data_IF_615413228979
#
_entry.id   IF_615413228979
#
_cell.length_a   1.000
_cell.length_b   1.000
_cell.length_c   1.000
_cell.angle_alpha   90.00
_cell.angle_beta   90.00
_cell.angle_gamma   90.00
#
_symmetry.space_group_name_H-M   'P 1'
#
loop_
_entity.id
_entity.type
_entity.pdbx_description
1 polymer ?
#
# COMPACT_ATOMS: atom_id res chain seq x y z
N UNK A 1 -18.76 -25.24 1.62
CA UNK A 1 -18.30 -24.34 1.92
C UNK A 1 -18.95 -23.56 2.87
N UNK A 2 -20.10 -23.42 3.50
CA UNK A 2 -20.45 -22.57 4.36
C UNK A 2 -20.35 -22.71 5.54
N UNK A 3 -20.45 -24.21 6.34
CA UNK A 3 -19.65 -24.56 7.55
C UNK A 3 -18.25 -24.08 7.67
N UNK A 4 -17.56 -24.53 6.77
CA UNK A 4 -15.70 -24.05 6.59
C UNK A 4 -15.76 -22.68 6.89
N UNK A 5 -16.70 -21.81 6.08
CA UNK A 5 -16.57 -20.20 6.67
C UNK A 5 -17.05 -19.84 8.03
N UNK A 6 -18.22 -20.10 8.11
CA UNK A 6 -18.57 -20.41 9.99
C UNK A 6 -18.03 -20.83 10.87
N UNK A 7 -17.15 -22.26 10.82
CA UNK A 7 -16.12 -22.40 11.61
C UNK A 7 -14.81 -21.10 11.59
N UNK A 8 -14.26 -20.82 9.89
CA UNK A 8 -13.23 -19.68 10.13
C UNK A 8 -13.61 -18.88 10.90
N UNK A 9 -14.60 -17.50 10.84
CA UNK A 9 -15.57 -16.67 11.24
C UNK A 9 -15.11 -17.05 12.86
N UNK A 10 -15.77 -18.07 13.45
CA UNK A 10 -15.41 -18.15 15.09
C UNK A 10 -14.19 -18.38 15.29
N UNK A 11 -13.00 -18.61 14.51
CA UNK A 11 -11.59 -19.37 14.57
C UNK A 11 -10.91 -17.64 15.21
N UNK A 12 -11.35 -17.14 13.98
CA UNK A 12 -11.06 -15.47 13.91
C UNK A 12 -11.45 -14.82 15.37
N UNK A 13 -12.78 -15.04 15.42
CA UNK A 13 -13.08 -14.39 16.42
C UNK A 13 -12.57 -14.53 18.06
N UNK A 14 -12.21 -15.85 18.46
CA UNK A 14 -11.43 -16.92 19.58
C UNK A 14 -10.09 -16.25 18.93
N UNK A 15 -9.36 -16.05 18.24
CA UNK A 15 -8.16 -15.39 17.99
C UNK A 15 -7.97 -14.14 18.47
N UNK A 16 -8.53 -13.60 18.25
CA UNK A 16 -8.52 -11.43 18.36
C UNK A 16 -8.78 -12.05 20.00
N UNK A 17 -9.87 -12.94 20.43
CA UNK A 17 -9.93 -12.35 21.98
C UNK A 17 -9.05 -13.65 22.95
N UNK A 18 -8.50 -13.92 22.70
CA UNK A 18 -7.45 -14.70 23.43
C UNK A 18 -5.93 -14.22 23.64
N UNK A 19 -5.40 -13.87 24.95
CA UNK A 19 -4.56 -12.72 25.58
C UNK A 19 -3.21 -13.73 25.90
N UNK A 20 -3.49 -15.58 25.31
CA UNK A 20 -2.43 -16.40 25.21
C UNK A 20 -2.03 -16.67 24.18
N UNK A 21 -0.66 -16.24 24.06
CA UNK A 21 0.36 -16.01 22.51
C UNK A 21 0.09 -17.52 21.61
N UNK A 22 0.34 -18.69 22.93
CA UNK A 22 0.19 -20.20 22.37
C UNK A 22 -1.39 -20.65 22.02
N UNK A 23 -2.36 -20.21 22.49
CA UNK A 23 -3.62 -20.67 22.11
C UNK A 23 -4.20 -20.02 20.84
N UNK A 24 -3.76 -18.25 20.81
CA UNK A 24 -3.70 -17.83 19.75
C UNK A 24 -3.39 -18.13 17.95
N UNK A 25 -1.77 -18.90 18.57
CA UNK A 25 -1.40 -19.21 17.55
C UNK A 25 -2.32 -20.82 16.80
N UNK A 26 -2.49 -21.34 17.82
CA UNK A 26 -3.12 -22.74 17.66
C UNK A 26 -4.47 -22.69 16.96
N UNK A 27 -5.34 -21.07 17.19
CA UNK A 27 -6.25 -21.17 16.45
C UNK A 27 -5.85 -20.56 15.02
N UNK A 28 -4.93 -19.72 14.53
CA UNK A 28 -4.58 -18.99 13.38
C UNK A 28 -4.24 -20.01 12.49
N UNK A 29 -3.60 -21.37 13.73
CA UNK A 29 -2.90 -22.87 12.28
C UNK A 29 -4.07 -22.80 11.92
N UNK A 30 -5.34 -23.56 13.23
CA UNK A 30 -6.66 -24.10 12.33
C UNK A 30 -7.20 -23.61 11.32
N UNK A 31 -7.50 -22.19 11.54
CA UNK A 31 -8.03 -21.59 10.24
C UNK A 31 -7.25 -21.51 9.16
N UNK A 32 -5.96 -21.88 8.88
CA UNK A 32 -5.38 -21.88 8.11
C UNK A 32 -5.82 -23.26 7.32
N UNK A 33 -5.90 -24.45 8.26
CA UNK A 33 -6.15 -25.47 7.65
C UNK A 33 -7.49 -26.16 7.24
N UNK A 34 -8.44 -25.00 7.55
CA UNK A 34 -9.83 -24.92 7.14
C UNK A 34 -9.68 -24.22 6.27
N UNK A 35 -8.92 -23.22 5.53
CA UNK A 35 -8.84 -22.22 4.47
C UNK A 35 -8.69 -22.68 3.20
N UNK A 36 -6.92 -23.72 3.53
CA UNK A 36 -6.62 -24.74 2.25
C UNK A 36 -7.02 -25.98 2.25
N UNK A 37 -8.22 -26.28 2.96
CA UNK A 37 -9.08 -27.39 2.50
C UNK A 37 -10.40 -26.79 1.70
N UNK A 38 -10.76 -25.21 2.31
CA UNK A 38 -11.95 -24.48 1.90
C UNK A 38 -11.30 -24.01 0.38
N UNK A 39 -10.21 -23.98 -0.22
CA UNK A 39 -9.40 -23.67 -1.67
C UNK A 39 -9.51 -24.59 -2.31
N UNK A 40 -9.13 -26.04 -2.16
CA UNK A 40 -9.32 -27.67 -2.79
C UNK A 40 -10.41 -27.51 -3.06
N UNK A 41 -11.52 -26.90 -2.64
CA UNK A 41 -13.28 -27.10 -2.43
C UNK A 41 -13.70 -26.01 -3.50
N UNK A 42 -13.32 -24.81 -3.82
CA UNK A 42 -13.39 -23.96 -5.40
C UNK A 42 -13.50 -24.22 -6.46
N UNK A 43 -14.75 -24.21 -6.86
CA UNK A 43 -15.20 -24.51 -8.07
C UNK A 43 -15.63 -26.08 -7.86
N UNK A 44 -15.73 -26.83 -7.06
CA UNK A 44 -16.16 -28.50 -6.89
C UNK A 44 -18.15 -27.87 -7.18
N UNK A 45 -18.19 -28.54 -8.08
CA UNK A 45 -19.83 -28.80 -8.21
C UNK A 45 -20.48 -29.97 -7.48
N UNK A 46 -20.95 -29.86 -6.67
CA UNK A 46 -21.73 -30.98 -5.98
C UNK A 46 -23.09 -31.63 -6.53
N UNK A 47 -23.68 -30.93 -7.91
CA UNK A 47 -24.34 -31.37 -8.45
C UNK A 47 -26.06 -31.12 -8.21
N UNK A 48 -25.86 -30.67 -6.94
CA UNK A 48 -27.51 -30.10 -6.21
C UNK A 48 -27.82 -28.83 -6.14
N UNK A 49 -26.41 -28.18 -7.07
CA UNK A 49 -26.45 -26.39 -7.05
C UNK A 49 -27.84 -26.26 -8.18
N UNK A 50 -29.02 -25.61 -7.30
CA UNK A 50 -29.98 -24.84 -8.08
C UNK A 50 -28.97 -23.13 -8.04
N UNK A 51 -27.91 -23.36 -8.88
CA UNK A 51 -27.32 -22.06 -8.97
C UNK A 51 -28.12 -20.80 -9.23
N UNK A 52 -28.66 -20.31 -8.65
CA UNK A 52 -29.22 -18.54 -8.88
C UNK A 52 -27.83 -17.97 -9.01
N UNK A 53 -27.93 -17.22 -9.50
CA UNK A 53 -26.47 -16.19 -9.55
C UNK A 53 -26.18 -15.81 -8.13
N UNK A 54 -27.12 -15.03 -7.36
CA UNK A 54 -26.93 -14.43 -5.96
C UNK A 54 -26.34 -15.54 -5.41
N UNK A 55 -26.34 -17.31 -5.26
CA UNK A 55 -25.79 -18.03 -4.76
C UNK A 55 -24.32 -18.49 -4.56
N UNK A 56 -23.50 -17.89 -6.06
CA UNK A 56 -22.64 -18.55 -6.67
C UNK A 56 -21.66 -16.79 -6.11
N UNK A 57 -22.19 -15.75 -5.73
CA UNK A 57 -22.18 -14.14 -5.85
C UNK A 57 -21.35 -14.15 -4.36
N UNK A 58 -22.47 -14.50 -3.62
CA UNK A 58 -22.61 -15.18 -2.09
C UNK A 58 -21.45 -15.50 -1.13
N UNK A 59 -20.85 -17.20 -2.51
CA UNK A 59 -19.74 -17.91 -2.11
C UNK A 59 -18.68 -17.37 -2.79
N UNK A 60 -18.47 -16.23 -3.58
CA UNK A 60 -17.45 -16.04 -4.04
C UNK A 60 -16.73 -14.29 -2.64
N UNK A 61 -18.17 -13.81 -2.18
CA UNK A 61 -17.72 -12.86 -1.43
C UNK A 61 -17.31 -13.22 -0.19
N UNK A 62 -17.91 -14.52 0.28
CA UNK A 62 -16.94 -15.26 1.35
C UNK A 62 -15.94 -16.25 1.29
N UNK A 63 -15.61 -16.11 0.30
CA UNK A 63 -14.28 -16.93 -0.07
C UNK A 63 -13.12 -15.88 -0.10
N UNK A 64 -13.40 -14.70 -0.85
CA UNK A 64 -12.34 -13.52 -0.92
C UNK A 64 -12.21 -13.22 1.10
N UNK A 65 -13.49 -12.78 1.43
CA UNK A 65 -13.19 -13.01 3.19
C UNK A 65 -12.36 -13.96 3.83
N UNK A 66 -12.52 -14.96 3.52
CA UNK A 66 -11.20 -16.19 3.74
C UNK A 66 -9.87 -15.95 3.39
N UNK A 67 -9.90 -15.54 2.41
CA UNK A 67 -8.61 -15.28 1.85
C UNK A 67 -8.21 -13.90 2.67
N UNK A 68 -8.56 -13.22 3.42
CA UNK A 68 -8.26 -12.13 3.92
C UNK A 68 -8.05 -12.55 5.54
N UNK A 69 -8.63 -13.65 5.76
CA UNK A 69 -8.27 -13.95 7.59
C UNK A 69 -7.02 -14.94 7.07
N UNK A 70 -7.14 -15.84 5.77
CA UNK A 70 -5.45 -16.45 5.80
C UNK A 70 -4.05 -15.32 5.76
N UNK A 71 -4.32 -14.36 5.32
CA UNK A 71 -3.75 -12.85 5.14
C UNK A 71 -3.04 -12.77 6.22
N UNK A 72 -4.48 -12.63 7.47
CA UNK A 72 -4.05 -12.16 8.76
C UNK A 72 -3.44 -13.20 9.73
N UNK A 73 -3.65 -14.31 10.02
CA UNK A 73 -3.52 -15.46 10.00
C UNK A 73 -1.21 -15.80 9.83
N UNK A 74 -1.46 -15.49 8.78
CA UNK A 74 -0.02 -15.63 8.14
C UNK A 74 0.89 -14.16 8.25
N UNK A 75 0.57 -12.98 9.19
CA UNK A 75 1.13 -12.64 9.56
C UNK A 75 1.50 -12.75 11.15
N UNK A 76 0.31 -13.05 11.86
CA UNK A 76 0.41 -13.26 13.02
C UNK A 76 0.81 -14.19 13.60
N UNK A 77 1.12 -15.68 12.47
CA UNK A 77 2.28 -16.59 12.22
C UNK A 77 3.18 -16.26 12.36
N UNK A 78 4.08 -15.03 11.65
CA UNK A 78 5.60 -14.87 11.41
C UNK A 78 5.43 -15.66 10.31
N UNK A 79 4.89 -16.03 9.52
CA UNK A 79 5.20 -16.82 7.86
C UNK A 79 5.08 -16.22 7.01
N UNK A 80 6.46 -15.69 7.21
CA UNK A 80 6.53 -14.54 6.16
C UNK A 80 6.69 -14.43 4.68
N UNK A 81 7.62 -15.86 4.30
CA UNK A 81 7.58 -16.41 2.88
C UNK A 81 6.68 -16.74 2.45
N UNK A 82 5.28 -17.71 2.85
CA UNK A 82 3.93 -17.79 2.24
C UNK A 82 3.48 -16.20 2.28
N UNK A 83 3.52 -15.17 2.79
CA UNK A 83 2.88 -14.04 2.76
C UNK A 83 3.31 -13.61 1.79
N UNK A 84 4.98 -13.45 1.56
CA UNK A 84 5.08 -12.75 0.22
C UNK A 84 4.80 -13.94 -1.32
N UNK A 85 4.71 -15.04 -0.98
CA UNK A 85 4.38 -16.00 -1.94
C UNK A 85 2.65 -15.28 -2.07
N UNK A 86 1.91 -15.00 -1.49
CA UNK A 86 0.59 -14.54 -1.12
C UNK A 86 0.61 -13.07 -2.00
N UNK A 87 1.45 -12.01 -2.27
CA UNK A 87 1.72 -11.08 -2.16
C UNK A 87 1.94 -10.95 -3.93
N UNK A 88 2.51 -11.95 -4.49
CA UNK A 88 3.35 -11.97 -5.94
C UNK A 88 2.07 -12.67 -6.82
N UNK A 89 0.74 -13.61 -5.95
CA UNK A 89 -0.25 -14.06 -6.64
C UNK A 89 -1.45 -12.93 -6.77
N UNK A 90 -1.81 -11.60 -7.80
CA UNK A 90 -2.86 -11.05 -7.73
C UNK A 90 -4.05 -11.59 -7.55
N UNK A 91 -4.30 -12.87 -8.01
CA UNK A 91 -5.94 -13.61 -8.05
C UNK A 91 -6.10 -13.80 -6.62
N UNK A 92 -5.35 -13.74 -5.37
CA UNK A 92 -5.37 -14.43 -4.30
C UNK A 92 -5.40 -13.07 -3.45
N UNK A 93 -4.72 -12.04 -3.91
CA UNK A 93 -4.50 -10.91 -3.02
C UNK A 93 -6.27 -10.64 -2.78
N UNK A 94 -6.69 -10.18 -1.36
CA UNK A 94 -7.70 -9.99 -0.80
C UNK A 94 -8.28 -8.51 -1.88
N UNK A 95 -9.46 -8.50 -2.06
CA UNK A 95 -10.10 -7.22 -2.48
C UNK A 95 -9.81 -5.58 -1.53
N UNK A 96 -9.93 -4.91 -2.71
CA UNK A 96 -9.72 -3.62 -2.12
C UNK A 96 -10.12 -2.84 -0.76
N UNK A 97 -11.40 -3.14 -0.63
CA UNK A 97 -12.36 -3.28 0.81
C UNK A 97 -11.56 -4.00 2.03
N UNK A 98 -10.45 -4.30 1.57
CA UNK A 98 -9.39 -5.28 3.37
C UNK A 98 -8.29 -4.49 3.03
N UNK A 99 -7.91 -3.53 2.18
CA UNK A 99 -6.73 -3.26 1.97
C UNK A 99 -6.22 -2.19 3.17
N UNK A 100 -7.40 -1.01 3.79
CA UNK A 100 -7.05 -0.47 4.82
C UNK A 100 -6.66 -1.51 6.14
N UNK A 101 -7.03 -2.47 6.33
CA UNK A 101 -6.60 -3.52 7.35
C UNK A 101 -5.35 -4.17 7.05
N UNK A 102 -5.41 -4.48 5.76
CA UNK A 102 -4.38 -5.14 5.46
C UNK A 102 -2.71 -4.33 5.97
N UNK A 103 -2.79 -2.98 5.25
CA UNK A 103 -2.05 -1.74 5.90
C UNK A 103 -1.68 -2.06 7.35
N UNK A 104 -2.74 -1.99 8.00
CA UNK A 104 -2.40 -1.97 9.50
C UNK A 104 -2.06 -3.38 9.97
N UNK A 105 -2.42 -4.14 9.50
CA UNK A 105 -1.87 -5.71 9.90
C UNK A 105 0.30 -5.39 9.61
N UNK A 106 0.48 -4.95 8.27
CA UNK A 106 1.65 -5.01 7.68
C UNK A 106 2.13 -4.01 8.54
N UNK A 107 1.91 -3.35 8.95
CA UNK A 107 2.71 -1.98 9.82
C UNK A 107 2.82 -2.59 11.24
N UNK A 108 2.03 -3.53 11.43
CA UNK A 108 2.21 -3.93 13.08
C UNK A 108 3.81 -4.20 13.47
N UNK A 109 4.44 -4.02 14.90
CA UNK A 109 5.91 -4.46 14.99
C UNK A 109 6.02 -5.81 14.90
N UNK A 110 6.93 -6.04 14.80
CA UNK A 110 7.61 -7.30 14.15
C UNK A 110 7.76 -8.02 13.04
N UNK A 111 6.87 -7.04 11.68
CA UNK A 111 6.74 -7.11 10.47
C UNK A 111 7.96 -6.69 9.52
N UNK A 112 8.41 -7.85 9.11
CA UNK A 112 9.97 -6.98 8.45
C UNK A 112 9.81 -6.79 7.18
N UNK A 113 10.56 -5.70 7.25
CA UNK A 113 10.76 -4.34 5.98
C UNK A 113 10.45 -4.98 4.23
N UNK A 114 11.00 -6.45 3.98
CA UNK A 114 10.20 -6.97 3.26
C UNK A 114 9.00 -6.91 2.79
N UNK A 115 8.35 -7.55 3.80
CA UNK A 115 7.24 -8.06 3.96
C UNK A 115 6.22 -6.90 3.61
N UNK A 116 6.36 -5.58 4.86
CA UNK A 116 6.07 -4.81 4.24
C UNK A 116 5.98 -3.91 2.93
N UNK A 117 7.22 -3.88 2.38
CA UNK A 117 6.97 -3.21 0.86
C UNK A 117 6.34 -3.85 -0.08
N UNK A 118 6.11 -5.33 0.31
CA UNK A 118 5.43 -6.59 -1.17
C UNK A 118 4.15 -5.93 -0.58
N UNK A 119 3.48 -6.22 0.45
CA UNK A 119 2.03 -5.76 0.92
C UNK A 119 1.90 -4.29 0.00
N UNK A 120 2.58 -3.28 0.53
CA UNK A 120 2.34 -1.89 0.22
C UNK A 120 2.11 -1.84 -1.33
N UNK A 121 3.56 -2.79 -2.25
CA UNK A 121 3.34 -2.77 -3.57
C UNK A 121 2.00 -2.91 -4.42
N UNK A 122 1.90 -4.64 -3.48
CA UNK A 122 0.26 -5.11 -3.95
C UNK A 122 -0.56 -4.11 -3.80
N UNK A 123 -0.89 -3.60 -2.73
CA UNK A 123 -2.37 -2.88 -2.50
C UNK A 123 -1.91 -1.92 -3.62
N UNK A 124 -0.93 -0.90 -3.71
CA UNK A 124 -0.91 0.11 -4.39
C UNK A 124 -0.94 0.08 -6.18
N UNK A 125 -0.95 -1.42 -6.39
CA UNK A 125 -0.42 -1.66 -7.69
C UNK A 125 -2.32 -2.38 -7.97
N UNK A 126 -2.95 -2.78 -7.27
CA UNK A 126 -4.09 -3.39 -7.24
C UNK A 126 -5.14 -1.93 -7.28
N UNK A 127 -4.95 -0.63 -6.92
CA UNK A 127 -5.80 0.16 -6.85
C UNK A 127 -5.04 0.83 -8.37
N UNK A 128 -4.08 0.46 -8.77
CA UNK A 128 -3.94 1.54 -9.68
C UNK A 128 -4.52 0.85 -11.00
N UNK A 129 -4.97 -0.76 -10.68
CA UNK A 129 -5.28 -1.66 -11.81
C UNK A 129 -6.76 -1.21 -11.70
N UNK A 130 -7.53 -1.27 -10.34
CA UNK A 130 -8.80 -0.72 -10.56
C UNK A 130 -9.09 0.51 -11.16
N UNK A 131 -8.27 1.61 -11.09
CA UNK A 131 -8.08 2.48 -11.79
C UNK A 131 -8.56 2.43 -13.19
N UNK A 132 -6.85 2.08 -13.59
CA UNK A 132 -6.85 1.83 -15.34
C UNK A 132 -7.93 1.12 -16.10
N UNK A 133 -8.80 0.11 -15.13
CA UNK A 133 -9.65 -0.33 -15.76
C UNK A 133 -11.27 -0.31 -15.22
N UNK A 134 -11.38 1.42 -14.87
CA UNK A 134 -12.74 2.21 -14.69
C UNK A 134 -13.87 1.57 -13.46
N UNK A 135 -12.90 0.88 -12.91
CA UNK A 135 -13.71 0.43 -11.76
C UNK A 135 -14.20 1.33 -10.96
N UNK A 136 -16.22 1.22 -11.02
CA UNK A 136 -16.55 2.19 -9.93
C UNK A 136 -15.75 1.61 -8.05
N UNK A 137 -15.43 1.05 -8.05
CA UNK A 137 -14.36 1.03 -7.03
C UNK A 137 -13.62 2.02 -6.17
N UNK A 138 -12.55 2.12 -7.67
CA UNK A 138 -11.56 3.14 -7.37
C UNK A 138 -11.56 4.41 -6.96
N UNK A 139 -13.08 5.01 -7.48
CA UNK A 139 -13.65 6.35 -5.69
C UNK A 139 -13.51 6.34 -4.96
N UNK A 140 -13.38 4.92 -3.91
CA UNK A 140 -13.29 5.16 -2.67
C UNK A 140 -12.13 4.72 -2.18
N UNK A 141 -10.53 4.15 -3.03
CA UNK A 141 -9.53 4.10 -2.80
C UNK A 141 -8.90 5.46 -3.19
N UNK A 142 -8.68 6.00 -4.18
CA UNK A 142 -8.03 7.15 -4.82
C UNK A 142 -7.50 7.88 -3.95
N UNK A 143 -8.51 8.47 -3.00
CA UNK A 143 -8.12 9.46 -2.44
C UNK A 143 -7.64 9.47 -1.06
N UNK A 144 -7.22 8.02 -1.19
CA UNK A 144 -5.80 6.89 0.12
C UNK A 144 -4.91 6.89 -1.04
N UNK A 145 -4.37 6.78 -1.79
CA UNK A 145 -3.05 6.64 -2.64
C UNK A 145 -2.07 7.12 -1.62
N UNK A 146 -2.55 8.39 -2.04
CA UNK A 146 -1.03 9.57 -1.28
C UNK A 146 -1.18 8.64 -0.25
N UNK A 147 -1.68 8.24 0.95
CA UNK A 147 -1.10 8.16 2.38
C UNK A 147 -0.41 6.42 1.88
N UNK A 148 -0.71 5.95 1.23
CA UNK A 148 -0.33 4.38 0.83
C UNK A 148 1.55 4.76 -0.39
N UNK A 149 1.18 5.63 -0.75
CA UNK A 149 2.41 6.21 -1.44
C UNK A 149 3.53 6.53 -0.72
N UNK A 150 3.40 7.49 0.41
CA UNK A 150 3.52 7.46 1.98
C UNK A 150 4.62 6.85 2.87
N UNK A 151 3.44 5.99 2.83
CA UNK A 151 3.66 4.59 3.85
C UNK A 151 4.88 3.81 3.00
N UNK A 152 4.66 3.53 1.68
CA UNK A 152 5.83 2.47 1.20
C UNK A 152 7.27 3.54 0.79
N UNK A 153 7.00 4.53 0.69
CA UNK A 153 8.19 5.26 0.58
C UNK A 153 9.09 5.83 2.21
N UNK A 154 8.26 5.80 2.95
CA UNK A 154 9.11 5.86 4.25
C UNK A 154 9.41 4.61 4.76
N UNK A 155 8.79 3.20 4.24
CA UNK A 155 9.69 2.38 4.52
C UNK A 155 10.91 1.77 3.73
N UNK A 156 10.67 2.29 2.26
CA UNK A 156 11.96 1.96 1.38
C UNK A 156 13.04 3.08 2.04
N UNK A 157 12.91 4.22 2.18
CA UNK A 157 13.48 5.22 2.74
C UNK A 157 14.50 4.92 4.23
N UNK A 158 13.28 4.09 5.34
CA UNK A 158 13.84 3.81 6.61
C UNK A 158 14.72 2.37 6.90
N UNK A 159 14.61 2.12 5.40
CA UNK A 159 14.98 0.29 5.69
C UNK A 159 16.59 -0.10 5.36
N UNK A 160 16.90 -0.33 6.42
CA UNK A 160 18.37 -1.45 6.19
C UNK A 160 17.70 -2.70 5.79
N UNK A 161 17.49 -3.01 4.47
CA UNK A 161 17.16 -4.89 4.37
C UNK A 161 17.82 -5.15 4.42
N UNK A 162 19.41 -4.84 4.26
CA UNK A 162 20.35 -5.86 4.32
C UNK A 162 20.76 -6.83 5.69
N UNK A 163 19.89 -6.50 6.71
CA UNK A 163 20.01 -7.01 7.63
C UNK A 163 18.53 -8.14 8.09
N UNK A 164 17.75 -8.47 7.43
CA UNK A 164 16.91 -8.74 7.10
C UNK A 164 16.84 -10.71 7.15
N UNK A 165 18.10 -11.00 6.89
CA UNK A 165 18.57 -12.32 6.46
C UNK A 165 17.62 -12.99 5.13
N UNK A 166 16.73 -12.54 4.30
CA UNK A 166 15.96 -12.37 3.25
C UNK A 166 16.49 -11.98 2.16
N UNK A 167 17.23 -12.85 1.24
CA UNK A 167 17.96 -13.00 0.38
C UNK A 167 18.61 -11.47 -0.04
N UNK A 168 19.60 -11.70 -0.21
CA UNK A 168 21.09 -10.92 -0.73
C UNK A 168 20.78 -10.34 -2.14
N UNK A 169 19.46 -10.03 -2.82
CA UNK A 169 19.30 -9.29 -3.59
C UNK A 169 18.44 -8.02 -3.44
N UNK A 170 17.97 -7.70 -2.27
CA UNK A 170 16.76 -6.84 -2.00
C UNK A 170 17.57 -5.58 -1.77
N UNK A 171 18.83 -5.56 -1.22
CA UNK A 171 19.10 -4.55 -1.09
C UNK A 171 19.29 -3.12 -1.88
N UNK A 172 19.64 -3.94 -2.89
CA UNK A 172 19.66 -2.40 -4.19
C UNK A 172 18.26 -2.01 -4.55
N UNK A 173 17.34 -2.85 -4.21
CA UNK A 173 16.29 -2.62 -4.96
C UNK A 173 15.72 -1.70 -3.94
N UNK A 174 15.77 -1.33 -3.04
CA UNK A 174 15.11 -0.34 -2.33
C UNK A 174 15.40 1.03 -2.42
N UNK A 175 17.16 1.34 -2.71
CA UNK A 175 17.19 2.65 -3.31
C UNK A 175 16.33 2.56 -4.80
N UNK A 176 16.45 1.96 -5.53
CA UNK A 176 15.47 2.51 -6.89
C UNK A 176 14.26 2.24 -6.52
N UNK A 177 14.06 1.57 -5.33
CA UNK A 177 12.04 1.52 -5.49
C UNK A 177 11.99 3.20 -4.96
N UNK A 178 12.76 3.78 -3.72
CA UNK A 178 12.27 5.14 -2.75
C UNK A 178 12.61 6.17 -4.24
N UNK A 179 13.45 5.76 -5.39
CA UNK A 179 13.59 7.09 -6.07
C UNK A 179 12.12 6.86 -7.21
N UNK A 180 12.26 5.48 -7.36
CA UNK A 180 10.82 5.55 -8.71
C UNK A 180 9.44 5.99 -7.83
N UNK A 181 9.23 5.81 -6.39
CA UNK A 181 7.71 6.20 -5.58
C UNK A 181 7.88 7.82 -5.52
N UNK A 182 9.61 8.59 -5.00
CA UNK A 182 10.06 10.04 -5.21
C UNK A 182 9.48 10.44 -6.89
N UNK A 183 9.44 10.04 -7.77
CA UNK A 183 9.06 10.52 -8.92
C UNK A 183 7.85 10.53 -9.10
N UNK A 184 6.96 9.28 -8.79
CA UNK A 184 5.66 9.14 -9.25
C UNK A 184 4.88 10.22 -8.07
N UNK A 185 5.71 10.31 -6.67
CA UNK A 185 4.58 11.30 -5.96
C UNK A 185 5.07 12.63 -6.23
N UNK A 186 6.24 12.98 -6.97
CA UNK A 186 6.37 14.39 -7.58
C UNK A 186 5.59 15.01 -8.67
N UNK A 187 5.09 13.55 -9.78
CA UNK A 187 4.42 13.68 -10.50
C UNK A 187 2.83 13.92 -10.67
N UNK A 188 2.18 13.03 -9.49
CA UNK A 188 0.99 13.25 -8.84
C UNK A 188 0.77 14.52 -8.56
N UNK A 189 1.42 14.93 -7.59
CA UNK A 189 1.75 16.44 -6.93
C UNK A 189 1.65 17.86 -7.09
N UNK A 190 2.56 17.49 -8.66
CA UNK A 190 2.81 18.52 -9.93
C UNK A 190 1.53 18.75 -10.54
N UNK A 191 1.11 17.80 -11.36
CA UNK A 191 0.11 17.63 -11.80
C UNK A 191 -1.58 17.85 -11.04
N UNK A 192 -1.56 17.55 -9.72
CA UNK A 192 -2.89 18.51 -8.92
C UNK A 192 -2.06 19.97 -9.35
N UNK A 193 -1.20 20.49 -8.28
CA UNK A 193 -0.98 22.02 -8.44
C UNK A 193 -1.21 22.51 -9.80
N UNK A 194 -1.33 21.98 -11.41
CA UNK A 194 -1.27 22.60 -12.40
C UNK A 194 -2.71 22.40 -12.77
N UNK A 195 -3.82 22.32 -11.67
CA UNK A 195 -5.23 22.17 -12.11
C UNK A 195 -6.08 23.52 -11.35
N UNK A 196 -5.01 23.87 -10.11
CA UNK A 196 -6.37 24.95 -9.30
C UNK A 196 -5.55 26.23 -10.31
N UNK A 197 -4.74 26.16 -11.09
CA UNK A 197 -4.44 27.77 -11.96
C UNK A 197 -5.67 27.60 -13.24
N UNK A 198 -6.40 27.27 -13.51
CA UNK A 198 -6.67 26.48 -14.73
C UNK A 198 -8.38 27.06 -14.72
N UNK A 199 -8.67 28.01 -13.94
CA UNK A 199 -9.79 28.13 -13.20
C UNK A 199 -10.60 29.07 -14.35
N UNK A 200 -10.18 28.68 -15.91
CA UNK A 200 -11.29 29.83 -16.43
C UNK A 200 -12.29 28.32 -17.20
N UNK A 201 -13.39 29.08 -16.76
CA UNK A 201 -14.80 27.75 -16.78
C UNK A 201 -15.05 27.82 -18.27
N UNK A 202 -14.12 27.07 -19.09
CA UNK A 202 -14.93 26.40 -19.94
C UNK A 202 -13.90 25.15 -20.85
N UNK A 203 -14.16 23.72 -20.13
CA UNK A 203 -13.98 22.78 -21.11
C UNK A 203 -15.03 21.75 -21.25
N UNK A 204 -15.16 21.76 -22.69
CA UNK A 204 -15.48 20.15 -23.33
C UNK A 204 -14.90 19.46 -23.10
N UNK A 205 -15.48 18.25 -22.22
CA UNK A 205 -14.41 16.99 -22.41
C UNK A 205 -14.40 16.28 -23.28
N UNK A 206 -13.01 15.32 -23.48
CA UNK A 206 -12.78 14.33 -24.16
C UNK A 206 -13.18 13.26 -23.63
N UNK A 207 -14.31 12.65 -23.55
CA UNK A 207 -15.68 11.92 -22.96
C UNK A 207 -15.15 10.46 -22.38
N UNK A 208 -13.89 9.84 -22.29
CA UNK A 208 -13.74 8.81 -22.29
C UNK A 208 -12.67 8.00 -20.90
N UNK A 209 -11.34 8.59 -20.90
CA UNK A 209 -10.48 8.25 -20.53
C UNK A 209 -10.08 8.86 -18.73
N UNK A 210 -11.32 9.73 -18.26
CA UNK A 210 -11.27 10.67 -17.37
C UNK A 210 -11.81 10.85 -16.26
N UNK A 211 -13.32 10.01 -16.37
CA UNK A 211 -14.21 10.77 -15.47
C UNK A 211 -13.88 9.51 -14.43
N UNK A 212 -13.17 8.73 -14.09
CA UNK A 212 -12.87 7.93 -12.76
C UNK A 212 -12.40 9.12 -11.43
N UNK A 213 -11.43 10.22 -12.27
CA UNK A 213 -10.69 10.95 -11.51
C UNK A 213 -11.51 11.96 -11.10
N UNK A 214 -12.85 12.31 -11.64
CA UNK A 214 -13.73 13.90 -11.53
C UNK A 214 -14.77 13.83 -10.16
N UNK A 215 -15.03 12.25 -9.62
CA UNK A 215 -16.26 12.18 -9.03
C UNK A 215 -15.47 12.42 -7.18
N UNK A 216 -14.23 13.03 -7.27
CA UNK A 216 -13.71 13.08 -5.64
C UNK A 216 -13.03 14.75 -5.98
N UNK A 217 -14.23 16.03 -5.19
CA UNK A 217 -13.77 17.12 -5.55
C UNK A 217 -12.37 17.27 -4.60
N UNK A 218 -11.61 18.21 -5.14
CA UNK A 218 -10.22 19.16 -5.20
C UNK A 218 -9.89 17.86 -3.40
N UNK A 219 -9.16 16.82 -3.99
CA UNK A 219 -8.13 16.37 -2.96
C UNK A 219 -6.33 16.30 -3.51
N UNK A 220 -5.98 18.05 -2.97
CA UNK A 220 -4.61 17.64 -3.50
C UNK A 220 -4.58 16.71 -2.53
N UNK A 221 -3.02 16.18 -3.04
CA UNK A 221 -2.38 15.71 -2.11
C UNK A 221 -1.76 16.11 -0.88
N UNK A 222 -1.98 15.07 0.03
CA UNK A 222 -2.43 15.77 1.61
C UNK A 222 -0.88 16.53 2.03
N UNK A 223 -1.23 18.23 2.56
CA UNK A 223 -0.22 18.82 2.68
C UNK A 223 0.19 17.71 3.80
N UNK A 224 0.15 16.99 4.24
CA UNK A 224 0.68 16.66 5.66
C UNK A 224 1.88 15.50 5.18
N UNK A 225 1.15 14.64 4.19
CA UNK A 225 1.91 13.73 3.50
C UNK A 225 3.15 14.01 2.49
N UNK A 226 2.60 14.80 2.30
CA UNK A 226 4.00 15.93 1.24
C UNK A 226 5.05 16.28 1.95
N UNK A 227 4.29 17.12 3.00
CA UNK A 227 5.66 17.53 3.85
C UNK A 227 6.39 16.70 3.94
N UNK A 228 5.90 15.29 4.51
CA UNK A 228 6.61 13.83 5.31
C UNK A 228 7.50 13.51 4.39
N UNK A 229 7.22 13.85 3.06
CA UNK A 229 8.04 13.14 1.82
C UNK A 229 9.41 13.96 1.41
N UNK A 230 8.92 15.39 1.40
CA UNK A 230 10.39 16.32 0.89
C UNK A 230 10.80 15.93 1.90
N UNK A 231 10.68 16.00 3.81
CA UNK A 231 11.58 15.56 4.98
C UNK A 231 12.15 14.73 4.83
N UNK A 232 11.46 13.26 4.44
CA UNK A 232 12.56 12.31 4.28
C UNK A 232 13.64 12.80 3.22
N UNK A 233 12.93 12.36 2.09
CA UNK A 233 13.89 12.86 0.51
C UNK A 233 14.97 13.74 1.00
N UNK A 234 14.79 14.32 1.64
CA UNK A 234 16.31 15.48 2.63
C UNK A 234 17.00 14.79 2.97
N UNK A 235 16.24 14.41 4.13
CA UNK A 235 17.18 13.50 4.87
C UNK A 235 17.97 12.08 4.44
N UNK A 236 17.20 11.61 3.69
CA UNK A 236 18.15 10.64 2.37
C UNK A 236 19.09 10.77 1.51
N UNK A 237 19.14 12.45 1.30
CA UNK A 237 20.26 13.20 0.70
C UNK A 237 21.63 13.26 1.60
N UNK A 238 21.46 13.31 2.76
CA UNK A 238 22.35 14.04 3.72
C UNK A 238 22.83 12.30 4.34
N UNK A 239 22.55 11.54 4.22
CA UNK A 239 22.52 10.29 4.30
C UNK A 239 23.72 9.55 2.92
N UNK A 240 23.29 9.87 1.82
CA UNK A 240 24.06 9.97 0.59
C UNK A 240 25.45 11.14 0.49
N UNK A 241 25.44 12.16 1.29
CA UNK A 241 26.24 12.68 1.46
C UNK A 241 27.68 12.45 2.00
N UNK A 242 26.84 11.71 3.71
CA UNK A 242 28.09 11.44 4.03
C UNK A 242 28.39 9.51 3.92
N UNK A 243 27.80 9.29 2.81
CA UNK A 243 28.14 8.02 2.12
C UNK A 243 29.27 8.55 1.11
N UNK A 244 29.49 9.39 0.65
CA UNK A 244 29.96 10.23 -0.63
C UNK A 244 29.53 9.62 -2.10
N UNK A 245 28.38 9.53 -2.19
CA UNK A 245 27.64 9.82 -3.33
C UNK A 245 26.92 11.25 -3.53
N UNK A 246 27.79 12.23 -3.83
CA UNK A 246 27.76 13.31 -4.03
C UNK A 246 26.28 13.81 -5.23
N UNK A 247 26.71 12.81 -6.25
CA UNK A 247 25.81 12.97 -6.90
C UNK A 247 24.02 12.67 -7.01
N UNK A 248 23.84 11.77 -6.31
CA UNK A 248 22.75 11.04 -5.60
C UNK A 248 22.18 12.16 -4.29
N UNK A 249 23.08 12.51 -3.91
CA UNK A 249 22.73 13.72 -3.04
C UNK A 249 21.70 14.63 -3.04
N UNK A 250 23.05 15.25 -4.31
CA UNK A 250 22.21 16.85 -4.79
C UNK A 250 20.55 16.67 -5.66
N UNK A 251 20.17 15.22 -6.78
CA UNK A 251 18.98 14.68 -6.81
C UNK A 251 18.21 14.84 -6.24
N UNK A 252 18.65 14.34 -4.85
CA UNK A 252 17.26 13.97 -3.99
C UNK A 252 16.84 15.40 -2.97
N UNK A 253 18.18 15.75 -2.69
CA UNK A 253 18.35 17.70 -2.11
C UNK A 253 17.24 18.00 -3.11
N UNK A 254 17.17 18.29 -4.35
CA UNK A 254 17.16 18.79 -5.40
C UNK A 254 15.61 18.77 -5.10
N UNK A 255 15.59 17.32 -5.69
CA UNK A 255 13.80 16.98 -5.66
C UNK A 255 12.73 17.03 -3.98
N UNK A 256 13.38 17.45 -3.42
CA UNK A 256 13.10 17.44 -1.94
C UNK A 256 12.53 19.13 -1.46
N UNK A 257 12.93 20.05 -2.11
CA UNK A 257 13.31 20.95 -2.22
C UNK A 257 11.40 21.68 -3.39
N UNK A 258 12.28 20.19 -4.42
CA UNK A 258 10.78 21.01 -5.33
C UNK A 258 9.86 20.57 -4.86
N UNK A 259 9.56 19.25 -3.93
CA UNK A 259 8.15 18.83 -3.43
C UNK A 259 7.55 19.72 -2.19
N UNK A 260 8.75 20.07 -1.88
CA UNK A 260 8.23 21.19 -0.74
C UNK A 260 7.73 22.47 -0.97
N UNK A 261 7.80 23.14 -2.32
CA UNK A 261 7.40 23.96 -3.28
C UNK A 261 5.78 23.91 -3.73
N UNK A 262 5.65 22.15 -3.44
CA UNK A 262 4.05 21.59 -3.53
C UNK A 262 3.52 21.18 -2.48
N UNK A 263 3.92 22.00 -1.22
CA UNK A 263 3.46 22.18 0.05
C UNK A 263 2.29 23.37 -0.29
N UNK A 264 0.88 23.53 0.20
CA UNK A 264 0.49 24.96 0.11
C UNK A 264 0.42 25.44 1.42
N UNK A 265 0.71 26.58 1.29
CA UNK A 265 0.45 27.65 2.78
C UNK A 265 1.43 28.30 3.24
N UNK A 266 1.55 28.52 4.44
CA UNK A 266 2.62 29.41 5.02
C UNK A 266 4.07 27.94 5.48
N UNK A 267 3.20 26.92 5.64
CA UNK A 267 3.71 25.08 5.97
C UNK A 267 4.99 25.10 4.78
N UNK A 268 4.37 25.09 3.34
CA UNK A 268 5.02 24.70 2.43
C UNK A 268 6.52 25.71 2.18
N UNK A 269 6.19 26.88 2.45
CA UNK A 269 6.77 28.17 2.46
C UNK A 269 8.04 28.17 3.47
N UNK A 270 7.73 27.47 4.71
CA UNK A 270 8.43 27.23 6.00
C UNK A 270 9.36 26.35 5.61
N UNK A 271 9.19 25.43 4.70
CA UNK A 271 9.53 23.82 4.55
C UNK A 271 11.33 24.44 3.65
N UNK A 272 10.50 24.87 1.97
CA UNK A 272 11.06 25.57 1.72
C UNK A 272 12.69 26.11 2.28
N UNK A 273 12.26 27.23 2.97
CA UNK A 273 13.78 28.21 3.76
C UNK A 273 14.33 26.89 4.77
N UNK A 274 13.52 25.98 5.22
CA UNK A 274 14.48 24.95 5.78
C UNK A 274 15.07 24.13 4.89
N UNK A 275 14.77 23.91 4.15
CA UNK A 275 15.88 22.54 3.48
C UNK A 275 16.77 23.19 2.42
N UNK A 276 16.46 24.84 1.93
CA UNK A 276 17.71 25.45 1.15
C UNK A 276 18.89 25.82 2.26
N UNK A 277 18.64 26.05 3.37
CA UNK A 277 19.57 26.48 4.45
C UNK A 277 20.13 25.28 4.41
N UNK A 278 19.58 24.35 4.34
CA UNK A 278 20.16 22.54 5.39
C UNK A 278 21.22 22.33 3.71
N UNK A 279 20.66 22.92 2.61
CA UNK A 279 21.38 22.64 1.34
C UNK A 279 22.87 23.15 1.59
N UNK A 280 22.90 24.52 1.87
CA UNK A 280 24.34 24.86 1.92
C UNK A 280 25.02 23.96 2.73
N UNK A 281 24.81 23.11 3.64
CA UNK A 281 25.77 22.67 4.18
C UNK A 281 26.00 21.05 3.57
N UNK A 282 25.43 21.13 2.39
CA UNK A 282 25.43 20.03 1.65
C UNK A 282 26.53 20.14 0.30
N UNK A 283 27.16 21.21 0.52
CA UNK A 283 28.26 21.25 -0.58
C UNK A 283 29.60 21.89 0.19
#
# INVERSE_FOLDING_TARGET
MIIIICDGDFLVLSSRKDDTNDRQNAYYSSLRAAFRTLRGLVGWEDGQENANEVSAAIEREQFLVGEFFDFEATIQLGLWNELLEVCRDPERFPKARFYPQMLDLALQIGTPAAVQVEVMKQIVNSISELVMQGSPDAIFYLPKMPRYLYCLFSIATSSDLANTGLSDGLAMVDFLLAEELLEQIYTLAKLEASKEDNNDGNYEIYQADMELYVIGGKNPFPALELEQVARLAFNKAADFYASGDGGVCFRWAQKSIELARLVPGEAGEALVMELELRKDFLE
#
